data_IF_146699628739
#
_entry.id   IF_146699628739
#
_cell.length_a   1.000
_cell.length_b   1.000
_cell.length_c   1.000
_cell.angle_alpha   90.00
_cell.angle_beta   90.00
_cell.angle_gamma   90.00
#
_symmetry.space_group_name_H-M   'P 1'
#
loop_
_entity.id
_entity.type
_entity.pdbx_description
1 polymer ?
#
# COMPACT_ATOMS: atom_id res chain seq x y z
N UNK A 1 9.66 83.76 -18.27
CA UNK A 1 8.56 82.92 -18.21
C UNK A 1 9.31 82.06 -17.65
N UNK A 2 8.98 81.73 -15.99
CA UNK A 2 9.83 80.26 -15.73
C UNK A 2 8.89 79.13 -15.85
N UNK A 3 9.53 78.15 -16.52
CA UNK A 3 9.26 76.99 -16.42
C UNK A 3 9.24 76.19 -14.94
N UNK A 4 8.81 75.66 -14.23
CA UNK A 4 8.71 74.58 -13.18
C UNK A 4 9.03 73.48 -13.97
N UNK A 5 9.89 72.52 -13.74
CA UNK A 5 9.81 70.99 -13.70
C UNK A 5 9.71 70.56 -12.23
N UNK A 6 8.17 69.91 -12.53
CA UNK A 6 8.12 68.99 -11.06
C UNK A 6 8.36 67.55 -11.58
N UNK A 7 9.18 67.11 -10.93
CA UNK A 7 10.11 65.87 -10.46
C UNK A 7 9.15 65.14 -9.49
N UNK A 8 8.33 64.14 -10.04
CA UNK A 8 7.71 63.32 -9.56
C UNK A 8 8.11 61.95 -9.22
N UNK A 9 8.90 61.81 -8.04
CA UNK A 9 9.59 60.53 -7.49
C UNK A 9 8.48 59.60 -7.11
N UNK A 10 8.89 58.48 -7.93
CA UNK A 10 8.14 57.21 -7.83
C UNK A 10 8.57 56.68 -6.84
N UNK A 11 8.36 56.53 -5.87
CA UNK A 11 8.93 55.61 -4.74
C UNK A 11 8.22 53.79 -5.10
N UNK A 12 8.78 53.37 -5.48
CA UNK A 12 8.27 51.47 -6.04
C UNK A 12 8.47 51.33 -4.58
N UNK A 13 7.60 50.77 -3.88
CA UNK A 13 7.70 49.97 -2.75
C UNK A 13 7.42 48.78 -2.91
N UNK A 14 8.71 48.04 -3.14
CA UNK A 14 8.70 46.53 -3.47
C UNK A 14 8.53 46.07 -2.11
N UNK A 15 6.96 45.60 -1.40
CA UNK A 15 6.49 44.99 -0.26
C UNK A 15 7.08 43.68 -1.05
N UNK A 16 7.77 42.31 -0.70
CA UNK A 16 7.61 41.06 -0.40
C UNK A 16 6.07 40.51 0.06
N UNK A 17 5.80 40.31 -0.71
CA UNK A 17 4.44 39.08 -0.86
C UNK A 17 5.37 37.96 0.49
N UNK A 18 5.41 38.29 1.50
CA UNK A 18 5.85 36.73 2.31
C UNK A 18 4.23 36.48 2.62
N UNK A 19 3.69 35.62 1.30
CA UNK A 19 2.42 34.46 1.44
C UNK A 19 2.98 33.42 1.85
N UNK A 20 2.99 33.42 3.71
CA UNK A 20 2.90 32.22 4.15
C UNK A 20 1.48 31.62 4.16
N UNK A 21 1.29 30.77 2.80
CA UNK A 21 0.39 30.05 2.62
C UNK A 21 0.45 29.29 3.85
N UNK A 22 -0.96 29.45 4.31
CA UNK A 22 -1.53 28.42 5.63
C UNK A 22 -2.04 27.16 5.09
N UNK A 23 -0.90 26.25 4.54
CA UNK A 23 -1.11 25.22 4.23
C UNK A 23 -1.35 24.22 5.04
N UNK A 24 -2.78 23.32 4.79
CA UNK A 24 -3.16 22.21 5.85
C UNK A 24 -2.05 21.17 6.26
N UNK A 25 -2.05 20.71 7.11
CA UNK A 25 -1.23 19.80 7.72
C UNK A 25 -1.12 18.34 6.22
N UNK A 26 -2.27 18.53 6.59
CA UNK A 26 -2.19 17.13 4.85
C UNK A 26 -2.04 17.69 3.31
N UNK A 27 -1.61 19.18 3.33
CA UNK A 27 -1.12 19.35 2.54
C UNK A 27 0.79 19.96 2.35
N UNK A 28 1.10 19.94 3.43
CA UNK A 28 2.23 19.63 4.04
C UNK A 28 3.07 18.18 3.86
N UNK A 29 2.17 17.54 4.21
CA UNK A 29 2.78 16.20 4.08
C UNK A 29 2.88 15.48 2.57
N UNK A 30 2.08 15.89 1.77
CA UNK A 30 2.07 15.70 0.35
C UNK A 30 3.03 16.63 -0.71
N UNK A 31 3.33 17.77 -0.09
CA UNK A 31 4.69 18.73 -0.43
C UNK A 31 5.86 18.13 0.18
N UNK A 32 6.05 17.93 1.23
CA UNK A 32 7.10 16.99 2.25
C UNK A 32 7.44 15.78 1.03
N UNK A 33 6.26 14.40 0.23
CA UNK A 33 6.06 13.17 -0.33
C UNK A 33 6.83 13.32 -1.68
N UNK A 34 6.17 14.35 -2.13
CA UNK A 34 7.19 15.55 -3.00
C UNK A 34 8.28 15.55 -3.43
N UNK A 35 9.11 16.14 -2.29
CA UNK A 35 10.25 16.88 -2.06
C UNK A 35 11.19 15.30 -2.32
N UNK A 36 10.69 14.35 -0.99
CA UNK A 36 11.54 13.25 -1.20
C UNK A 36 11.32 12.38 -2.40
N UNK A 37 10.53 12.13 -3.52
CA UNK A 37 10.04 11.23 -4.26
C UNK A 37 9.84 10.11 -4.15
N UNK A 38 8.78 10.33 -2.67
CA UNK A 38 8.60 9.04 -2.28
C UNK A 38 7.68 7.85 -2.90
N UNK A 39 6.70 8.47 -3.77
CA UNK A 39 6.19 7.43 -5.00
C UNK A 39 7.17 6.60 -5.90
N UNK A 40 8.43 6.98 -5.73
CA UNK A 40 9.64 6.21 -6.29
C UNK A 40 10.53 5.37 -5.88
N UNK A 41 10.27 4.93 -4.42
CA UNK A 41 10.58 4.37 -3.25
C UNK A 41 10.22 2.76 -3.51
N UNK A 42 11.37 1.90 -3.46
CA UNK A 42 11.24 0.36 -3.75
C UNK A 42 10.11 0.06 -2.81
N UNK A 43 9.81 0.44 -1.55
CA UNK A 43 8.99 -0.33 -0.64
C UNK A 43 7.86 0.42 -0.93
N UNK A 44 7.12 1.13 -1.09
CA UNK A 44 6.47 2.02 -1.56
C UNK A 44 5.78 1.39 -3.26
N UNK A 45 6.22 0.85 -3.86
CA UNK A 45 6.38 -0.08 -5.12
C UNK A 45 5.77 -1.20 -4.49
N UNK A 46 6.68 -1.66 -3.75
CA UNK A 46 6.30 -3.06 -3.05
C UNK A 46 5.00 -3.01 -2.38
N UNK A 47 4.81 -2.42 -1.54
CA UNK A 47 3.58 -1.90 -0.77
C UNK A 47 2.10 -2.03 -1.26
N UNK A 48 2.18 -1.35 -2.77
CA UNK A 48 1.22 -1.52 -3.65
C UNK A 48 1.40 -2.46 -5.03
N UNK A 49 2.07 -3.44 -4.59
CA UNK A 49 2.78 -4.70 -6.05
C UNK A 49 2.69 -3.98 -7.46
N UNK A 50 3.52 -2.92 -7.34
CA UNK A 50 3.95 -2.20 -8.38
C UNK A 50 5.15 -2.75 -9.69
N UNK A 51 4.90 -3.36 -10.71
CA UNK A 51 6.25 -3.73 -11.73
C UNK A 51 6.35 -2.49 -12.66
N UNK A 52 7.35 -2.90 -13.32
CA UNK A 52 7.49 -1.79 -14.53
C UNK A 52 6.38 -2.72 -15.95
N UNK A 53 6.17 -1.99 -16.43
CA UNK A 53 4.95 -2.45 -17.54
C UNK A 53 5.57 -3.10 -18.48
N UNK A 54 5.21 -3.97 -19.21
CA UNK A 54 6.43 -5.07 -20.09
C UNK A 54 6.53 -4.77 -21.60
N UNK A 55 5.74 -3.60 -21.41
CA UNK A 55 6.16 -3.05 -22.70
C UNK A 55 7.10 -1.99 -23.00
N UNK A 56 7.99 -1.94 -22.25
CA UNK A 56 9.44 -1.17 -21.70
C UNK A 56 8.93 0.44 -21.72
N UNK A 57 7.89 0.56 -21.68
CA UNK A 57 7.19 2.51 -21.62
C UNK A 57 8.22 2.74 -20.02
N UNK A 58 8.37 2.18 -19.43
CA UNK A 58 8.97 2.39 -17.96
C UNK A 58 7.75 2.89 -17.10
N UNK A 59 6.42 2.75 -17.65
CA UNK A 59 5.58 2.74 -16.57
C UNK A 59 5.29 1.87 -15.28
N UNK A 60 5.34 2.40 -14.29
CA UNK A 60 4.56 1.46 -13.60
C UNK A 60 2.85 0.55 -13.32
N UNK A 61 3.06 -0.48 -13.16
CA UNK A 61 1.42 -0.95 -12.94
C UNK A 61 1.46 -2.02 -11.87
N UNK A 62 0.25 -1.95 -11.19
CA UNK A 62 0.15 -2.90 -10.05
C UNK A 62 -0.06 -4.37 -10.49
N UNK A 63 0.28 -4.55 -9.83
CA UNK A 63 -0.28 -6.25 -9.98
C UNK A 63 -1.74 -6.99 -9.67
N UNK A 64 -2.19 -5.86 -8.76
CA UNK A 64 -3.53 -5.76 -7.64
C UNK A 64 -4.75 -5.40 -8.86
N UNK A 65 -5.73 -6.73 -9.03
CA UNK A 65 -6.83 -6.53 -10.17
C UNK A 65 -7.89 -6.18 -9.65
N UNK A 66 -7.79 -5.79 -7.91
CA UNK A 66 -8.92 -5.33 -6.97
C UNK A 66 -8.70 -3.90 -7.22
N UNK A 67 -10.12 -3.46 -7.94
CA UNK A 67 -9.97 -1.59 -6.93
C UNK A 67 -10.44 -0.84 -6.00
N UNK A 68 -10.70 -1.87 -4.94
CA UNK A 68 -11.07 -1.36 -3.71
C UNK A 68 -9.63 -1.48 -2.77
N UNK A 69 -8.40 -2.02 -3.56
CA UNK A 69 -7.73 -1.73 -2.78
C UNK A 69 -6.57 -0.42 -3.12
N UNK A 70 -6.95 0.38 -4.32
CA UNK A 70 -6.65 2.04 -4.25
C UNK A 70 -7.59 2.78 -4.12
N UNK A 71 -6.91 4.13 -3.32
CA UNK A 71 -7.44 4.47 -3.22
C UNK A 71 -7.71 6.02 -4.21
N UNK A 72 -7.08 6.24 -4.98
CA UNK A 72 -7.12 6.86 -6.43
C UNK A 72 -7.91 5.85 -6.79
N UNK A 73 -8.41 6.17 -8.20
CA UNK A 73 -9.29 5.76 -9.66
C UNK A 73 -8.00 5.66 -10.30
N UNK A 74 -6.83 5.92 -9.83
CA UNK A 74 -5.35 6.36 -11.17
C UNK A 74 -4.76 4.88 -10.01
N UNK A 75 -5.03 4.86 -9.50
CA UNK A 75 -4.11 3.96 -8.39
C UNK A 75 -2.97 2.75 -9.06
N UNK A 76 -4.08 1.97 -9.53
CA UNK A 76 -3.17 0.64 -10.60
C UNK A 76 -2.25 1.24 -11.42
N UNK A 77 -2.47 2.51 -11.68
CA UNK A 77 -1.30 3.22 -13.10
C UNK A 77 -0.22 4.39 -12.81
N UNK A 78 -0.26 4.63 -11.13
CA UNK A 78 0.21 5.68 -10.95
C UNK A 78 0.40 5.78 -9.60
N UNK A 79 1.39 5.07 -9.08
CA UNK A 79 2.41 5.51 -7.46
C UNK A 79 1.81 6.80 -7.06
N UNK A 80 2.19 7.62 -7.57
CA UNK A 80 1.88 8.93 -6.86
C UNK A 80 0.86 9.34 -7.18
N UNK A 81 -0.41 9.27 -7.94
CA UNK A 81 -1.75 9.65 -7.35
C UNK A 81 -2.08 8.69 -6.14
N UNK A 82 -1.76 7.64 -6.09
CA UNK A 82 -2.20 6.69 -5.38
C UNK A 82 -1.18 7.37 -3.95
N UNK A 83 -0.12 8.05 -3.81
CA UNK A 83 0.53 8.29 -2.45
C UNK A 83 -0.26 9.44 -2.18
N UNK A 84 -0.64 10.37 -2.93
CA UNK A 84 -1.15 11.54 -2.62
C UNK A 84 -2.56 11.41 -1.93
N UNK A 85 -3.56 10.29 -2.92
CA UNK A 85 -5.03 10.07 -2.43
C UNK A 85 -4.98 9.11 -1.18
N UNK A 86 -3.74 8.71 -0.75
CA UNK A 86 -3.41 7.58 0.69
C UNK A 86 -3.13 8.50 1.53
N UNK A 87 -2.52 9.93 1.38
CA UNK A 87 -2.41 11.43 2.09
C UNK A 87 -3.20 11.51 2.53
N UNK A 88 -4.05 12.02 1.84
CA UNK A 88 -5.53 12.53 1.54
C UNK A 88 -7.09 12.00 2.26
N UNK A 89 -6.73 10.40 2.46
CA UNK A 89 -7.43 9.68 2.79
C UNK A 89 -7.43 9.44 4.41
N UNK A 90 -6.29 9.25 4.78
CA UNK A 90 -5.64 9.63 6.85
C UNK A 90 -6.36 10.83 7.01
N UNK A 91 -7.07 11.77 6.39
CA UNK A 91 -7.86 12.63 7.39
C UNK A 91 -9.26 12.98 6.71
N UNK A 92 -9.81 11.60 5.79
CA UNK A 92 -10.90 12.01 6.07
C UNK A 92 -11.42 10.96 7.27
N UNK A 93 -12.91 11.64 6.89
CA UNK A 93 -13.89 10.51 8.31
C UNK A 93 -14.85 9.75 7.86
N UNK A 94 -14.52 8.63 8.62
CA UNK A 94 -15.58 7.16 8.54
C UNK A 94 -16.61 7.29 9.53
N UNK A 95 -17.85 6.80 9.51
CA UNK A 95 -18.51 6.21 10.14
C UNK A 95 -18.17 5.19 11.35
N UNK A 96 -17.49 4.32 10.65
CA UNK A 96 -16.07 2.97 11.33
C UNK A 96 -15.47 3.07 10.66
N UNK A 97 -14.33 3.43 12.13
CA UNK A 97 -13.30 3.39 12.05
C UNK A 97 -11.88 2.47 11.30
N UNK A 98 -12.85 1.41 11.69
CA UNK A 98 -11.94 -0.04 10.70
C UNK A 98 -12.27 0.33 9.20
N UNK A 99 -12.83 1.07 8.62
CA UNK A 99 -12.69 1.60 7.29
C UNK A 99 -12.12 2.30 7.21
N UNK A 100 -11.24 3.21 8.00
CA UNK A 100 -10.44 4.40 7.74
C UNK A 100 -9.13 2.93 7.01
N UNK A 101 -8.58 4.77 6.28
CA UNK A 101 -7.65 4.20 5.53
C UNK A 101 -6.03 3.94 6.60
N UNK A 102 -6.65 4.28 7.16
CA UNK A 102 -5.43 3.74 8.78
C UNK A 102 -5.25 2.70 9.16
N UNK A 103 -6.60 2.28 9.43
CA UNK A 103 -6.83 0.73 9.45
C UNK A 103 -7.05 -0.34 8.56
N UNK A 104 -7.46 0.00 7.25
CA UNK A 104 -7.56 -0.93 5.86
C UNK A 104 -5.91 -0.88 5.42
N UNK A 105 -5.19 0.08 5.57
CA UNK A 105 -3.83 0.02 5.14
C UNK A 105 -2.60 0.37 6.29
N UNK A 106 -2.82 -0.24 7.04
CA UNK A 106 -1.34 -0.36 8.18
C UNK A 106 -0.76 -0.37 7.75
N UNK A 107 0.40 -1.16 7.07
CA UNK A 107 1.49 -0.97 6.10
C UNK A 107 1.72 0.53 5.18
N UNK A 108 1.10 0.99 5.21
CA UNK A 108 1.19 2.36 4.03
C UNK A 108 1.09 3.14 5.11
N UNK A 109 0.04 3.58 6.20
CA UNK A 109 0.54 4.54 7.42
C UNK A 109 1.56 4.29 8.10
N UNK A 110 1.72 3.11 8.36
CA UNK A 110 3.84 3.17 9.22
C UNK A 110 4.63 3.46 8.52
N UNK A 111 4.64 3.23 6.90
CA UNK A 111 6.04 3.51 6.21
C UNK A 111 5.78 5.34 6.22
N UNK A 112 4.80 5.55 5.65
CA UNK A 112 4.64 7.11 5.06
C UNK A 112 4.79 7.71 6.40
N UNK A 113 4.21 7.29 7.73
CA UNK A 113 4.87 8.05 9.08
C UNK A 113 5.91 8.26 9.90
N UNK A 114 6.09 7.09 9.14
CA UNK A 114 8.27 7.26 9.23
C UNK A 114 9.03 8.06 8.59
N UNK A 115 8.26 7.96 7.16
CA UNK A 115 9.00 8.73 5.88
C UNK A 115 8.93 10.21 6.27
N UNK A 116 7.50 10.38 6.58
CA UNK A 116 7.48 11.78 6.59
C UNK A 116 7.36 12.40 8.34
N UNK A 117 7.60 12.06 9.04
CA UNK A 117 7.67 12.19 10.50
C UNK A 117 6.85 12.78 11.13
N UNK A 118 5.21 11.79 10.60
CA UNK A 118 4.00 12.58 10.48
C UNK A 118 3.96 12.59 12.60
N UNK A 119 3.48 13.96 12.87
CA UNK A 119 3.20 13.96 14.23
C UNK A 119 2.01 13.91 14.24
N UNK A 120 1.58 12.89 15.06
CA UNK A 120 0.37 11.88 15.55
C UNK A 120 -0.92 12.83 16.03
N UNK A 121 -0.22 13.93 16.61
CA UNK A 121 -1.68 14.65 17.53
C UNK A 121 -2.04 16.01 16.66
N UNK A 122 -1.55 15.74 15.15
CA UNK A 122 -2.23 16.54 14.06
C UNK A 122 -3.19 15.35 13.24
N UNK A 123 -2.90 14.35 13.40
CA UNK A 123 -4.20 12.93 12.82
C UNK A 123 -5.46 12.95 13.51
N UNK A 124 -6.38 12.31 12.84
CA UNK A 124 -7.45 11.90 13.63
C UNK A 124 -6.80 10.83 14.31
N UNK A 125 -7.86 10.65 15.60
CA UNK A 125 -8.11 9.60 16.63
C UNK A 125 -8.57 8.31 15.59
N UNK A 126 -8.16 7.44 15.57
CA UNK A 126 -9.03 6.24 14.49
C UNK A 126 -8.31 5.06 15.79
N UNK A 127 -9.35 4.12 16.14
CA UNK A 127 -9.43 2.99 17.23
C UNK A 127 -9.59 1.56 15.87
N UNK A 128 -8.60 1.06 15.80
CA UNK A 128 -8.52 0.07 15.01
C UNK A 128 -8.98 -1.42 15.01
N UNK A 129 -9.95 -2.24 15.62
CA UNK A 129 -10.02 -2.63 16.90
C UNK A 129 -9.82 -3.88 15.78
N UNK A 130 -10.29 -3.88 14.68
CA UNK A 130 -10.03 -5.64 13.84
C UNK A 130 -8.95 -5.92 13.54
N UNK A 131 -7.66 -4.75 13.43
CA UNK A 131 -6.14 -4.89 13.21
C UNK A 131 -5.78 -5.38 14.54
N UNK A 132 -6.30 -4.70 15.38
CA UNK A 132 -5.67 -5.29 16.54
C UNK A 132 -5.93 -6.41 17.14
N UNK A 133 -7.26 -6.57 17.02
CA UNK A 133 -7.42 -8.06 17.30
C UNK A 133 -6.92 -9.28 16.21
N UNK A 134 -7.02 -8.99 15.35
CA UNK A 134 -6.40 -9.75 14.26
C UNK A 134 -4.85 -10.14 14.44
N UNK A 135 -4.17 -8.80 14.94
CA UNK A 135 -2.61 -9.01 15.26
C UNK A 135 -2.36 -9.71 16.11
N UNK A 136 -3.60 -9.61 17.71
CA UNK A 136 -3.12 -10.49 18.80
C UNK A 136 -3.43 -11.90 18.57
N UNK A 137 -4.32 -12.23 17.71
CA UNK A 137 -4.49 -13.85 16.75
C UNK A 137 -3.32 -14.69 16.29
N UNK A 138 -2.61 -14.10 15.25
CA UNK A 138 -1.85 -13.99 14.57
C UNK A 138 -0.44 -14.50 15.10
N UNK A 139 -0.17 -13.13 16.44
CA UNK A 139 1.03 -13.31 16.82
C UNK A 139 2.42 -13.84 15.77
N UNK A 140 2.49 -13.01 14.78
CA UNK A 140 3.62 -13.30 14.00
C UNK A 140 4.82 -12.97 14.62
N UNK A 141 5.60 -13.31 15.47
CA UNK A 141 7.38 -12.78 15.88
C UNK A 141 7.74 -13.28 14.79
N UNK A 142 7.72 -14.76 14.16
CA UNK A 142 8.55 -14.77 13.21
C UNK A 142 7.97 -15.66 11.52
N UNK A 143 8.98 -15.28 10.81
CA UNK A 143 8.41 -15.91 9.39
C UNK A 143 9.51 -16.50 9.39
N UNK A 144 8.63 -17.58 8.33
CA UNK A 144 8.75 -19.17 8.07
C UNK A 144 8.74 -19.30 6.51
N UNK A 145 9.41 -19.50 5.45
CA UNK A 145 9.20 -19.95 4.25
C UNK A 145 9.45 -21.81 3.96
N UNK A 146 8.37 -22.11 3.42
CA UNK A 146 8.40 -23.47 3.68
C UNK A 146 8.49 -23.61 2.02
N UNK A 147 9.22 -24.86 1.62
CA UNK A 147 9.04 -25.59 0.29
C UNK A 147 8.72 -26.62 0.18
N UNK A 148 7.47 -27.00 -0.56
CA UNK A 148 6.68 -28.50 -0.48
C UNK A 148 7.79 -29.42 -1.17
N UNK A 149 7.88 -30.53 -0.35
CA UNK A 149 8.32 -31.54 -1.77
C UNK A 149 7.95 -31.93 -2.87
N UNK A 150 8.12 -32.29 -3.73
CA UNK A 150 7.87 -31.84 -5.10
C UNK A 150 7.30 -33.49 -4.88
N UNK A 151 5.46 -33.46 -5.51
CA UNK A 151 4.81 -34.80 -5.69
C UNK A 151 4.52 -34.67 -6.74
N UNK A 152 4.77 -35.08 -7.88
CA UNK A 152 4.51 -35.73 -9.83
C UNK A 152 3.23 -35.92 -9.82
N UNK A 153 2.31 -36.24 -8.52
CA UNK A 153 0.97 -36.70 -8.85
C UNK A 153 0.06 -35.64 -9.45
N UNK A 154 0.51 -34.20 -9.06
CA UNK A 154 -0.61 -33.58 -9.29
C UNK A 154 0.44 -31.91 -9.58
N UNK A 155 -0.01 -31.45 -11.08
CA UNK A 155 0.86 -30.21 -11.68
C UNK A 155 0.47 -28.86 -10.45
N UNK A 156 -1.15 -28.58 -9.69
CA UNK A 156 -1.26 -27.87 -9.27
C UNK A 156 -0.24 -27.86 -7.53
N UNK A 157 0.20 -29.03 -7.45
CA UNK A 157 1.51 -29.37 -6.22
C UNK A 157 2.82 -28.82 -6.83
N UNK A 158 3.21 -28.88 -7.91
CA UNK A 158 4.24 -29.36 -8.48
C UNK A 158 5.05 -27.71 -8.55
N UNK A 159 4.10 -26.90 -8.71
CA UNK A 159 4.92 -25.07 -9.35
C UNK A 159 4.39 -23.91 -8.31
N UNK A 160 4.70 -24.29 -7.16
CA UNK A 160 4.97 -23.49 -5.97
C UNK A 160 3.83 -22.53 -5.37
N UNK A 161 3.10 -22.97 -4.44
CA UNK A 161 2.88 -22.46 -3.43
C UNK A 161 3.78 -22.10 -2.17
N UNK A 162 4.45 -20.95 -2.64
CA UNK A 162 5.63 -20.41 -2.06
C UNK A 162 4.64 -20.41 -0.11
N UNK A 163 5.02 -21.05 0.34
CA UNK A 163 3.74 -20.92 1.67
C UNK A 163 5.07 -20.10 2.80
N UNK A 164 4.70 -18.75 2.72
CA UNK A 164 4.81 -18.20 4.35
C UNK A 164 4.37 -18.44 5.52
N UNK A 165 4.81 -19.19 6.37
CA UNK A 165 4.44 -19.35 7.68
C UNK A 165 4.71 -18.33 8.53
N UNK A 166 3.64 -18.02 9.34
CA UNK A 166 3.59 -17.05 10.37
C UNK A 166 3.60 -17.57 11.56
N UNK A 167 4.77 -17.54 12.40
CA UNK A 167 4.70 -18.15 13.26
C UNK A 167 4.85 -17.48 14.97
N UNK A 168 4.03 -17.84 15.78
CA UNK A 168 3.85 -17.42 17.08
C UNK A 168 5.39 -17.16 17.81
N UNK A 169 5.60 -17.06 19.21
CA UNK A 169 7.24 -16.87 20.04
C UNK A 169 6.53 -18.05 20.49
N UNK A 170 7.71 -19.12 20.68
CA UNK A 170 7.86 -20.44 20.88
C UNK A 170 7.35 -20.36 22.29
N UNK A 171 6.33 -20.52 23.33
CA UNK A 171 6.02 -20.64 24.15
C UNK A 171 5.56 -22.27 24.46
N UNK A 172 4.94 -22.22 26.01
CA UNK A 172 3.73 -23.24 26.44
C UNK A 172 2.52 -22.80 25.84
N UNK A 173 2.18 -21.75 25.79
CA UNK A 173 1.10 -21.10 25.33
C UNK A 173 1.01 -20.70 24.00
N UNK A 174 2.01 -21.17 23.14
CA UNK A 174 1.84 -20.44 21.88
C UNK A 174 2.70 -21.13 21.00
N UNK A 175 2.20 -22.76 20.91
CA UNK A 175 3.19 -23.63 19.70
C UNK A 175 3.06 -23.53 18.36
N UNK A 176 3.80 -23.74 17.43
CA UNK A 176 3.93 -23.91 16.36
C UNK A 176 2.27 -24.28 15.31
N UNK A 177 1.49 -25.13 16.11
CA UNK A 177 0.61 -25.22 14.77
C UNK A 177 -0.81 -23.99 15.20
N UNK A 178 -0.29 -22.97 16.14
CA UNK A 178 -1.12 -21.96 16.37
C UNK A 178 -0.49 -20.71 14.90
N UNK A 179 0.18 -21.95 14.60
CA UNK A 179 1.17 -20.82 13.34
C UNK A 179 -0.13 -19.94 12.09
N UNK A 180 0.07 -19.07 11.56
CA UNK A 180 -0.95 -18.85 10.07
C UNK A 180 0.30 -19.19 8.69
N UNK A 181 -0.63 -19.58 8.11
CA UNK A 181 -0.23 -19.63 6.76
C UNK A 181 -0.63 -18.62 5.47
N UNK A 182 0.22 -17.43 4.59
CA UNK A 182 0.07 -16.88 3.69
C UNK A 182 0.45 -17.96 2.43
N UNK A 183 -0.49 -17.55 1.74
CA UNK A 183 -0.35 -18.58 0.62
C UNK A 183 -0.78 -18.08 -0.88
N UNK A 184 -0.13 -17.78 -1.81
CA UNK A 184 -0.98 -17.50 -3.20
C UNK A 184 -1.14 -18.16 -4.08
N UNK A 185 -2.32 -18.05 -4.84
CA UNK A 185 -2.57 -19.86 -5.21
C UNK A 185 -3.61 -19.14 -6.31
N UNK A 186 -4.27 -20.12 -7.59
CA UNK A 186 -5.23 -19.79 -8.05
C UNK A 186 -6.75 -20.40 -7.73
N UNK A 187 -7.62 -18.88 -8.41
CA UNK A 187 -8.82 -19.66 -8.03
C UNK A 187 -9.50 -20.70 -9.47
N UNK A 188 -9.64 -21.74 -8.51
CA UNK A 188 -10.19 -23.04 -9.73
C UNK A 188 -11.65 -22.78 -10.15
N UNK A 189 -12.36 -22.62 -11.09
CA UNK A 189 -13.45 -22.95 -10.89
C UNK A 189 -13.62 -24.72 -11.25
N UNK A 190 -15.17 -24.84 -10.25
CA UNK A 190 -15.54 -26.21 -10.22
C UNK A 190 -15.73 -27.25 -11.52
N UNK A 191 -16.39 -26.30 -12.36
CA UNK A 191 -16.41 -26.20 -13.50
C UNK A 191 -15.70 -26.98 -14.87
N UNK A 192 -14.35 -26.49 -14.60
CA UNK A 192 -13.08 -26.59 -15.41
C UNK A 192 -12.90 -28.39 -15.60
N UNK A 193 -12.65 -28.35 -16.92
CA UNK A 193 -12.47 -29.63 -17.16
C UNK A 193 -11.24 -29.64 -17.23
N UNK A 194 -10.38 -30.79 -18.12
CA UNK A 194 -8.68 -31.06 -17.19
C UNK A 194 -8.04 -30.40 -18.14
N UNK A 195 -8.01 -30.41 -19.73
CA UNK A 195 -7.49 -29.48 -20.81
C UNK A 195 -8.23 -28.46 -20.47
N UNK A 196 -8.69 -27.56 -19.92
CA UNK A 196 -8.48 -25.91 -19.89
C UNK A 196 -8.12 -25.73 -19.03
N UNK A 197 -7.81 -26.87 -17.35
CA UNK A 197 -7.14 -26.64 -16.43
C UNK A 197 -5.81 -26.81 -16.67
N UNK A 198 -5.09 -27.65 -17.72
CA UNK A 198 -3.84 -27.16 -17.98
C UNK A 198 -3.18 -26.23 -19.20
N UNK A 199 -4.37 -26.00 -19.48
CA UNK A 199 -4.04 -24.41 -20.26
C UNK A 199 -3.92 -23.41 -19.96
N UNK A 200 -5.27 -23.16 -19.17
CA UNK A 200 -4.84 -21.98 -17.60
C UNK A 200 -3.92 -22.17 -17.23
N UNK A 201 -3.09 -23.49 -16.66
CA UNK A 201 -2.59 -23.25 -15.90
C UNK A 201 -1.13 -22.91 -16.32
N UNK A 202 -0.84 -23.60 -17.71
CA UNK A 202 0.13 -23.45 -18.04
C UNK A 202 0.54 -21.86 -18.33
N UNK A 203 -0.94 -20.64 -19.23
CA UNK A 203 -0.40 -19.65 -19.75
C UNK A 203 -1.25 -18.34 -18.70
N UNK A 204 -0.95 -18.87 -17.51
CA UNK A 204 -1.29 -17.94 -16.65
C UNK A 204 -3.05 -17.10 -16.21
N UNK A 205 -4.12 -18.43 -17.03
CA UNK A 205 -5.47 -17.89 -17.34
C UNK A 205 -6.41 -18.06 -16.04
N UNK A 206 -6.12 -18.31 -14.51
CA UNK A 206 -6.32 -18.23 -13.47
C UNK A 206 -6.80 -17.21 -12.28
N UNK A 207 -7.34 -16.50 -11.94
CA UNK A 207 -7.28 -15.47 -10.95
C UNK A 207 -6.48 -15.96 -9.43
N UNK A 208 -5.31 -15.13 -9.31
CA UNK A 208 -4.89 -15.23 -8.31
C UNK A 208 -5.06 -14.43 -7.22
N UNK A 209 -5.71 -15.72 -6.07
CA UNK A 209 -5.83 -14.82 -4.60
C UNK A 209 -4.58 -15.11 -3.54
N UNK A 210 -4.17 -13.87 -2.59
CA UNK A 210 -3.60 -13.79 -1.70
C UNK A 210 -4.33 -14.47 -0.42
N UNK A 211 -4.07 -15.86 0.76
CA UNK A 211 -4.86 -16.21 1.72
C UNK A 211 -4.40 -16.12 2.65
N UNK A 212 -5.01 -15.88 3.35
CA UNK A 212 -4.31 -16.36 5.17
C UNK A 212 -5.29 -17.20 5.97
N UNK A 213 -4.91 -18.09 6.46
CA UNK A 213 -5.43 -19.14 7.25
C UNK A 213 -4.33 -19.11 8.58
N UNK A 214 -5.52 -19.74 9.79
CA UNK A 214 -4.74 -20.79 10.52
C UNK A 214 -3.58 -22.33 9.86
N UNK A 215 -2.42 -22.57 10.30
CA UNK A 215 -2.55 -24.12 10.04
C UNK A 215 -3.02 -24.94 10.79
N UNK A 216 -3.77 -25.66 10.18
CA UNK A 216 -4.92 -27.04 10.79
C UNK A 216 -3.72 -28.01 10.37
#
# INVERSE_FOLDING_TARGET
>A
MKFKFLISTLFLICSPNLQASKYTYMGQLQELAEEKDLWNKGEWLQLLHYRQSSDGTGVYESAVDDATFFLSDQGKSSPKKELKETLTAFFKRHEDDNEQAMCRFVGRFRWLSNQLNINQKRMPVVDCTLYEEWREQVQAEKVTLVFPAYYLNSPSSMFGHTLLRLDPKDSDEWPDWLSYAVNFGANVASSDNSIMYAYKGLMGGYPGAVYCYPVL
#
